data_IF_076050536740
#
_entry.id   IF_076050536740
#
_cell.length_a   1.000
_cell.length_b   1.000
_cell.length_c   1.000
_cell.angle_alpha   90.00
_cell.angle_beta   90.00
_cell.angle_gamma   90.00
#
_symmetry.space_group_name_H-M   'P 1'
#
loop_
_entity.id
_entity.type
_entity.pdbx_description
1 polymer ?
#
# COMPACT_ATOMS: atom_id res chain seq x y z
N UNK A 1 -56.45 7.44 24.98
CA UNK A 1 -55.89 6.75 23.76
C UNK A 1 -55.62 5.26 23.83
N UNK A 2 -56.43 4.70 23.72
CA UNK A 2 -56.61 2.84 23.70
C UNK A 2 -55.43 2.35 23.24
N UNK A 3 -55.50 1.11 24.26
CA UNK A 3 -53.97 0.38 24.51
C UNK A 3 -53.78 -0.58 22.97
N UNK A 4 -55.07 -0.65 22.55
CA UNK A 4 -54.85 -1.01 20.97
C UNK A 4 -54.23 -0.24 20.03
N UNK A 5 -54.64 1.29 20.03
CA UNK A 5 -53.84 2.20 19.20
C UNK A 5 -52.49 2.31 19.66
N UNK A 6 -51.97 2.13 20.67
CA UNK A 6 -50.54 2.05 21.11
C UNK A 6 -49.87 0.80 20.37
N UNK A 7 -50.65 -0.39 20.46
CA UNK A 7 -50.05 -1.76 19.77
C UNK A 7 -49.74 -1.79 18.44
N UNK A 8 -50.64 -0.89 17.65
CA UNK A 8 -50.81 -0.74 16.40
C UNK A 8 -49.24 0.34 16.11
N UNK A 9 -49.37 1.28 16.85
CA UNK A 9 -48.78 2.31 16.48
C UNK A 9 -47.05 1.95 16.79
N UNK A 10 -46.40 1.21 17.99
CA UNK A 10 -45.60 0.73 17.79
C UNK A 10 -44.97 -0.53 16.90
N UNK A 11 -45.98 -1.46 16.44
CA UNK A 11 -45.59 -2.40 15.41
C UNK A 11 -45.82 -1.70 14.65
N UNK A 12 -46.05 -0.85 13.58
CA UNK A 12 -45.84 0.38 12.55
C UNK A 12 -44.48 0.76 12.35
N UNK A 13 -44.29 1.56 13.96
CA UNK A 13 -42.94 2.34 14.34
C UNK A 13 -41.88 1.34 13.75
N UNK A 14 -41.95 -0.72 14.71
CA UNK A 14 -41.38 -1.53 14.38
C UNK A 14 -40.81 -1.91 12.81
N UNK A 15 -41.88 -1.82 11.84
CA UNK A 15 -42.00 -2.06 10.67
C UNK A 15 -41.39 -1.31 9.91
N UNK A 16 -41.46 0.02 10.53
CA UNK A 16 -40.73 1.35 9.91
C UNK A 16 -38.83 1.10 10.18
N UNK A 17 -38.61 0.82 11.27
CA UNK A 17 -37.28 0.38 11.12
C UNK A 17 -36.83 -0.65 10.47
N UNK A 18 -37.42 -1.70 10.76
CA UNK A 18 -36.80 -2.56 9.76
C UNK A 18 -36.31 -2.58 8.14
N UNK A 19 -37.38 -1.66 7.67
CA UNK A 19 -37.02 -0.96 6.39
C UNK A 19 -35.86 -0.07 6.19
N UNK A 20 -35.16 0.73 6.76
CA UNK A 20 -34.09 1.50 7.10
C UNK A 20 -32.42 0.57 7.17
N UNK A 21 -32.60 -0.68 7.23
CA UNK A 21 -31.57 -2.08 7.44
C UNK A 21 -31.71 -2.49 6.35
N UNK A 22 -31.83 -1.70 4.90
CA UNK A 22 -30.76 -2.08 3.80
C UNK A 22 -29.68 -2.57 3.92
N UNK A 23 -29.06 -4.05 3.99
CA UNK A 23 -27.65 -3.99 4.12
C UNK A 23 -27.00 -3.66 2.54
N UNK A 24 -26.28 -2.25 2.46
CA UNK A 24 -24.94 -2.76 1.60
C UNK A 24 -24.10 -3.73 1.31
N UNK A 25 -24.11 -4.33 -0.04
CA UNK A 25 -23.11 -4.94 -0.04
C UNK A 25 -21.96 -5.05 0.56
N UNK A 26 -21.43 -5.20 1.58
CA UNK A 26 -20.23 -4.98 2.79
C UNK A 26 -20.65 -5.44 3.84
N UNK A 27 -21.11 -6.48 4.36
CA UNK A 27 -21.83 -6.68 5.78
C UNK A 27 -22.18 -7.93 5.88
N UNK A 28 -22.04 -8.88 5.04
CA UNK A 28 -22.87 -10.40 5.25
C UNK A 28 -21.48 -10.82 6.39
N UNK A 29 -21.95 -10.94 7.33
CA UNK A 29 -21.49 -12.14 8.62
C UNK A 29 -21.29 -13.00 8.12
N UNK A 30 -19.93 -13.61 7.89
CA UNK A 30 -19.45 -15.01 7.62
C UNK A 30 -20.15 -15.76 8.20
N UNK A 31 -20.61 -17.44 7.80
CA UNK A 31 -20.86 -18.44 9.04
C UNK A 31 -19.30 -19.18 9.39
N UNK A 32 -19.85 -19.25 10.62
CA UNK A 32 -18.58 -20.23 11.53
C UNK A 32 -17.59 -21.43 10.43
N UNK A 33 -18.90 -21.82 9.61
CA UNK A 33 -17.91 -22.81 8.82
C UNK A 33 -17.08 -22.25 7.57
N UNK A 34 -18.18 -21.30 7.30
CA UNK A 34 -16.97 -20.58 5.93
C UNK A 34 -16.02 -19.98 6.29
N UNK A 35 -15.71 -19.09 7.57
CA UNK A 35 -14.47 -18.72 8.57
C UNK A 35 -13.41 -20.24 8.50
N UNK A 36 -14.06 -21.15 8.84
CA UNK A 36 -13.40 -22.49 9.31
C UNK A 36 -13.03 -22.85 8.24
N UNK A 37 -13.63 -23.08 6.90
CA UNK A 37 -13.03 -23.52 5.65
C UNK A 37 -12.10 -22.62 5.01
N UNK A 38 -12.24 -20.97 5.33
CA UNK A 38 -10.63 -20.07 4.68
C UNK A 38 -9.88 -20.40 5.82
N UNK A 39 -9.76 -20.52 6.63
CA UNK A 39 -8.65 -21.23 8.01
C UNK A 39 -7.64 -22.35 7.74
N UNK A 40 -8.70 -23.85 7.05
CA UNK A 40 -8.36 -24.47 6.84
C UNK A 40 -7.64 -24.23 5.53
N UNK A 41 -8.13 -24.02 4.58
CA UNK A 41 -7.37 -23.41 2.99
C UNK A 41 -5.92 -22.75 3.53
N UNK A 42 -5.85 -21.49 4.31
CA UNK A 42 -5.16 -21.11 4.48
C UNK A 42 -3.78 -22.03 4.63
N UNK A 43 -4.11 -22.94 6.14
CA UNK A 43 -3.51 -23.83 6.70
C UNK A 43 -3.10 -24.77 5.59
N UNK A 44 -4.02 -25.08 4.49
CA UNK A 44 -3.05 -26.32 3.48
C UNK A 44 -2.39 -25.65 2.74
N UNK A 45 -2.35 -24.43 2.38
CA UNK A 45 -1.59 -23.74 1.39
C UNK A 45 -0.33 -22.88 1.86
N UNK A 46 -0.26 -22.95 3.76
CA UNK A 46 0.78 -22.49 3.76
C UNK A 46 2.52 -22.79 3.42
N UNK A 47 2.53 -24.44 3.24
CA UNK A 47 3.51 -24.69 2.65
C UNK A 47 4.06 -24.38 1.36
N UNK A 48 3.17 -24.61 0.59
CA UNK A 48 3.20 -24.24 -0.65
C UNK A 48 3.97 -23.30 -1.17
N UNK A 49 3.00 -22.04 -0.25
CA UNK A 49 3.35 -20.18 -0.58
C UNK A 49 5.14 -20.50 0.06
N UNK A 50 4.93 -21.11 1.05
CA UNK A 50 6.55 -21.20 1.50
C UNK A 50 7.37 -22.12 0.73
N UNK A 51 7.27 -22.65 -0.05
CA UNK A 51 7.98 -23.32 -1.19
C UNK A 51 8.49 -22.60 -1.80
N UNK A 52 7.12 -21.30 -2.96
CA UNK A 52 7.26 -20.61 -3.91
C UNK A 52 7.65 -19.59 -3.33
N UNK A 53 7.76 -18.97 -2.17
CA UNK A 53 8.61 -17.69 -1.65
C UNK A 53 10.14 -18.58 -2.10
N UNK A 54 10.76 -19.62 -1.55
CA UNK A 54 11.94 -20.19 -1.31
C UNK A 54 12.45 -19.95 -2.70
N UNK A 55 11.41 -20.31 -3.98
CA UNK A 55 11.84 -21.10 -5.37
C UNK A 55 12.55 -19.46 -5.41
N UNK A 56 11.18 -18.42 -5.77
CA UNK A 56 11.60 -17.01 -6.03
C UNK A 56 12.80 -16.25 -5.51
N UNK A 57 13.05 -16.58 -4.52
CA UNK A 57 14.42 -15.74 -3.66
C UNK A 57 15.61 -16.69 -4.17
N UNK A 58 15.58 -17.42 -5.12
CA UNK A 58 16.69 -18.53 -5.77
C UNK A 58 17.17 -17.45 -6.63
N UNK A 59 15.88 -17.54 -7.46
CA UNK A 59 16.31 -16.67 -9.02
C UNK A 59 16.33 -15.65 -9.12
N UNK A 60 16.67 -14.16 -7.89
CA UNK A 60 16.81 -13.57 -7.31
C UNK A 60 18.07 -12.76 -8.50
N UNK A 61 18.31 -11.84 -8.77
CA UNK A 61 19.15 -11.27 -9.51
C UNK A 61 20.25 -10.62 -8.83
N UNK A 62 21.73 -10.96 -8.58
CA UNK A 62 22.33 -10.52 -7.92
C UNK A 62 23.11 -9.20 -8.34
N UNK A 63 22.10 -8.40 -7.90
CA UNK A 63 21.81 -6.81 -8.29
C UNK A 63 21.74 -5.76 -7.23
N UNK A 64 21.75 -4.50 -7.42
CA UNK A 64 21.93 -3.93 -6.15
C UNK A 64 20.26 -3.23 -5.71
N UNK A 65 19.88 -2.62 -4.87
CA UNK A 65 18.86 -2.46 -4.32
C UNK A 65 18.13 -1.14 -5.71
N UNK A 66 18.68 -0.69 -6.23
CA UNK A 66 17.74 0.46 -7.10
C UNK A 66 17.92 -0.08 -7.93
N UNK A 67 18.61 -1.16 -8.90
CA UNK A 67 18.07 -2.04 -9.84
C UNK A 67 16.93 -3.02 -9.67
N UNK A 68 17.28 -3.68 -8.11
CA UNK A 68 15.93 -4.38 -8.76
C UNK A 68 14.73 -3.47 -8.38
N UNK A 69 15.00 -2.50 -8.20
CA UNK A 69 13.79 -1.65 -7.96
C UNK A 69 13.02 -1.21 -9.17
N UNK A 70 14.03 -0.80 -10.28
CA UNK A 70 13.97 -0.90 -11.71
C UNK A 70 12.94 -1.57 -12.10
N UNK A 71 13.24 -2.99 -12.05
CA UNK A 71 13.10 -4.34 -12.27
C UNK A 71 11.97 -4.81 -12.05
N UNK A 72 11.28 -4.57 -10.92
CA UNK A 72 9.92 -4.61 -10.48
C UNK A 72 8.76 -3.92 -11.32
N UNK A 73 9.75 -2.93 -11.63
CA UNK A 73 8.77 -2.03 -12.37
C UNK A 73 8.51 -2.27 -14.14
N UNK A 74 9.66 -2.75 -14.65
CA UNK A 74 9.75 -3.62 -15.89
C UNK A 74 8.82 -4.52 -16.48
N UNK A 75 7.64 -3.53 -17.27
CA UNK A 75 7.03 -4.55 -17.92
C UNK A 75 7.15 -5.81 -18.95
N UNK A 76 8.62 -5.50 -19.24
CA UNK A 76 9.01 -7.08 -20.34
C UNK A 76 9.57 -7.82 -19.26
N UNK A 77 9.48 -7.79 -18.34
CA UNK A 77 9.67 -8.91 -17.43
C UNK A 77 8.36 -10.01 -16.68
N UNK A 78 8.88 -10.89 -16.65
CA UNK A 78 7.88 -11.36 -16.30
C UNK A 78 7.33 -11.99 -14.94
N UNK A 79 5.75 -11.78 -14.63
CA UNK A 79 5.42 -11.98 -12.88
C UNK A 79 6.61 -12.46 -11.97
N UNK A 80 7.10 -13.66 -12.25
CA UNK A 80 7.64 -14.52 -11.76
C UNK A 80 8.96 -13.86 -11.23
N UNK A 81 9.36 -13.24 -12.14
CA UNK A 81 10.76 -12.42 -12.27
C UNK A 81 10.49 -11.44 -11.61
N UNK A 82 10.01 -10.22 -12.04
CA UNK A 82 9.62 -9.14 -10.85
C UNK A 82 8.84 -9.65 -9.25
N UNK A 83 8.25 -10.66 -9.26
CA UNK A 83 7.82 -11.19 -7.77
C UNK A 83 9.20 -11.53 -6.73
N UNK A 84 10.10 -12.52 -7.84
CA UNK A 84 11.75 -12.96 -6.91
C UNK A 84 12.16 -11.04 -6.42
N UNK A 85 12.60 -10.60 -7.55
CA UNK A 85 13.50 -9.47 -7.21
C UNK A 85 12.94 -8.15 -6.26
N UNK A 86 11.68 -8.17 -6.00
CA UNK A 86 10.54 -7.74 -5.23
C UNK A 86 10.98 -8.12 -4.02
N UNK A 87 10.54 -9.47 -3.50
CA UNK A 87 10.94 -10.18 -2.46
C UNK A 87 12.23 -9.76 -1.62
N UNK A 88 13.20 -9.79 -2.77
CA UNK A 88 14.81 -9.40 -2.68
C UNK A 88 14.88 -8.03 -1.65
N UNK A 89 13.93 -7.08 -3.02
CA UNK A 89 14.10 -5.76 -2.48
C UNK A 89 13.74 -5.15 -1.09
N UNK A 90 12.61 -6.07 -0.60
CA UNK A 90 11.52 -6.12 0.49
C UNK A 90 12.78 -6.54 1.70
N UNK A 91 13.49 -7.79 1.62
CA UNK A 91 13.85 -8.44 2.54
C UNK A 91 15.73 -7.54 2.73
N UNK A 92 16.04 -6.69 1.81
CA UNK A 92 17.05 -5.60 2.09
C UNK A 92 16.45 -4.23 2.04
N UNK A 93 15.48 -3.42 2.06
CA UNK A 93 14.77 -2.28 2.53
C UNK A 93 14.06 -2.88 4.41
N UNK A 94 13.24 -3.27 4.28
CA UNK A 94 12.81 -3.27 5.43
C UNK A 94 13.72 -4.13 6.71
N UNK A 95 13.56 -3.89 7.69
CA UNK A 95 14.43 -4.59 8.76
C UNK A 95 14.07 -6.00 9.50
N UNK A 96 14.99 -6.87 9.00
CA UNK A 96 14.52 -8.54 8.81
C UNK A 96 13.39 -8.90 8.01
N UNK A 97 13.29 -7.82 6.81
CA UNK A 97 12.03 -8.38 5.47
C UNK A 97 11.01 -8.42 5.90
N UNK A 98 10.40 -7.02 7.32
CA UNK A 98 9.13 -7.34 7.84
C UNK A 98 8.81 -6.26 7.40
N UNK A 99 7.70 -5.82 6.50
CA UNK A 99 6.49 -4.70 6.30
C UNK A 99 5.77 -3.69 7.33
N UNK A 100 6.02 -4.38 8.71
CA UNK A 100 5.66 -3.61 9.47
C UNK A 100 6.60 -3.20 10.26
N UNK A 101 7.69 -3.24 9.98
CA UNK A 101 8.61 -2.13 10.50
C UNK A 101 9.36 -1.00 9.73
N UNK A 102 8.20 -1.07 8.77
CA UNK A 102 8.47 0.14 7.57
C UNK A 102 8.80 1.60 7.88
N UNK A 103 8.47 2.44 8.97
CA UNK A 103 8.87 3.40 9.93
C UNK A 103 10.07 3.48 10.55
N UNK A 104 10.90 2.47 10.70
CA UNK A 104 12.55 2.60 10.27
C UNK A 104 13.54 2.78 9.43
N UNK A 105 12.39 2.73 8.39
CA UNK A 105 13.25 3.09 7.01
C UNK A 105 13.67 4.31 6.88
N UNK A 106 14.47 4.99 6.21
CA UNK A 106 15.72 6.13 6.42
C UNK A 106 16.32 5.87 5.32
N UNK A 107 16.25 7.18 4.96
CA UNK A 107 17.31 8.14 4.27
C UNK A 107 17.29 7.81 2.39
N UNK A 108 18.43 8.02 1.43
CA UNK A 108 18.10 8.66 0.02
C UNK A 108 19.33 7.31 -0.75
N UNK A 109 19.11 6.88 -1.78
CA UNK A 109 19.79 7.00 -2.53
C UNK A 109 20.64 7.64 -3.49
N UNK A 110 21.95 8.02 -3.39
CA UNK A 110 22.40 8.79 -3.60
C UNK A 110 23.36 7.98 -5.14
N UNK A 111 23.44 9.37 -6.06
CA UNK A 111 23.05 10.45 -5.87
C UNK A 111 21.87 10.76 -6.77
N UNK A 112 20.69 9.16 -7.07
CA UNK A 112 19.95 10.02 -7.57
C UNK A 112 18.56 10.38 -6.26
N UNK A 113 18.73 10.74 -5.86
CA UNK A 113 17.76 11.07 -4.72
C UNK A 113 17.09 10.98 -4.25
N UNK A 114 16.83 9.57 -4.47
CA UNK A 114 15.61 8.76 -3.77
C UNK A 114 14.99 8.61 -3.19
N UNK A 115 14.12 8.61 -2.27
CA UNK A 115 13.70 8.05 -0.68
C UNK A 115 13.77 6.83 -0.70
N UNK A 116 14.21 6.21 0.16
CA UNK A 116 13.93 4.94 0.68
C UNK A 116 12.75 4.25 0.97
N UNK A 117 12.11 5.76 2.14
CA UNK A 117 10.68 4.67 2.83
C UNK A 117 9.77 4.60 2.05
N UNK A 118 9.37 5.62 0.73
CA UNK A 118 8.65 5.64 -0.13
C UNK A 118 8.96 4.22 -1.55
N UNK A 119 10.13 4.12 -1.43
CA UNK A 119 10.63 2.72 -2.50
C UNK A 119 10.02 1.28 -2.22
N UNK A 120 9.96 1.67 -0.68
CA UNK A 120 9.81 0.51 0.15
C UNK A 120 8.13 0.11 0.57
N UNK A 121 7.18 1.22 -0.44
CA UNK A 121 5.77 1.37 -0.55
C UNK A 121 5.85 0.26 -1.74
N UNK A 122 6.70 1.26 -2.76
CA UNK A 122 6.74 0.56 -4.34
C UNK A 122 7.31 -1.00 -4.21
N UNK A 123 8.17 -1.47 -3.75
CA UNK A 123 8.29 -2.53 -3.41
C UNK A 123 7.26 -3.31 -2.91
N UNK A 124 6.86 -3.45 -1.94
CA UNK A 124 5.49 -4.15 -1.18
C UNK A 124 4.53 -4.39 -2.68
N UNK A 125 3.95 -2.92 -2.86
CA UNK A 125 3.02 -3.12 -4.10
C UNK A 125 3.35 -3.66 -5.26
N UNK A 126 4.16 -3.18 -6.14
CA UNK A 126 4.85 -3.71 -7.17
C UNK A 126 5.01 -5.44 -6.82
N UNK A 127 5.52 -5.83 -6.16
CA UNK A 127 5.54 -7.14 -5.74
C UNK A 127 4.16 -8.06 -5.36
N UNK A 128 3.53 -7.17 -4.39
CA UNK A 128 2.45 -7.76 -4.72
C UNK A 128 1.57 -8.02 -6.16
N UNK A 129 1.81 -6.84 -7.17
CA UNK A 129 0.97 -7.02 -8.19
C UNK A 129 1.50 -8.35 -8.94
N UNK A 130 3.28 -8.29 -9.18
CA UNK A 130 3.56 -9.05 -9.54
C UNK A 130 3.80 -10.62 -9.31
N UNK A 131 2.70 -10.72 -7.93
CA UNK A 131 2.20 -12.46 -7.08
C UNK A 131 1.01 -12.61 -7.60
N UNK A 132 0.39 -11.48 -7.58
CA UNK A 132 -1.22 -11.92 -7.94
C UNK A 132 -1.32 -11.95 -9.79
N UNK A 133 -0.28 -11.42 -10.78
CA UNK A 133 -0.33 -11.83 -12.12
C UNK A 133 0.24 -12.96 -12.74
N UNK A 134 1.27 -13.83 -11.59
CA UNK A 134 1.32 -15.07 -11.67
C UNK A 134 0.43 -16.09 -12.24
N UNK A 135 -0.48 -16.39 -11.32
CA UNK A 135 -1.41 -17.20 -11.69
C UNK A 135 -1.05 -18.16 -10.65
N UNK A 136 0.15 -18.98 -9.87
CA UNK A 136 0.20 -19.50 -8.97
C UNK A 136 -0.41 -19.70 -7.56
N UNK A 137 -0.61 -20.81 -7.14
CA UNK A 137 -1.87 -20.97 -6.19
C UNK A 137 -0.98 -20.05 -4.74
N UNK A 138 -0.19 -20.54 -4.40
CA UNK A 138 0.87 -19.79 -3.10
C UNK A 138 0.77 -18.30 -3.57
N UNK A 139 0.60 -17.57 -4.55
CA UNK A 139 1.37 -16.22 -4.61
C UNK A 139 0.58 -15.50 -4.47
N UNK A 140 -0.98 -15.38 -3.94
CA UNK A 140 -2.01 -14.56 -3.44
C UNK A 140 -1.98 -14.51 -2.03
N UNK A 141 -1.42 -15.52 -1.14
CA UNK A 141 -1.01 -15.82 0.03
C UNK A 141 -0.42 -15.18 0.46
N UNK A 142 0.87 -15.00 -0.35
CA UNK A 142 2.50 -13.81 -0.54
C UNK A 142 2.20 -12.72 -0.26
N UNK A 143 1.50 -12.03 -1.33
CA UNK A 143 0.82 -10.86 -1.79
C UNK A 143 -0.38 -10.62 -0.59
N UNK A 144 -0.59 -11.18 -0.19
CA UNK A 144 -1.70 -10.73 0.79
C UNK A 144 -1.50 -10.67 2.40
N UNK A 145 -0.24 -11.60 2.61
CA UNK A 145 0.79 -11.53 3.75
C UNK A 145 1.69 -10.43 4.41
N UNK A 146 2.31 -9.31 2.72
CA UNK A 146 3.12 -8.76 2.56
C UNK A 146 2.07 -7.79 3.06
N UNK A 147 0.80 -7.14 2.21
CA UNK A 147 -0.14 -5.79 2.89
C UNK A 147 -0.41 -6.42 4.21
N UNK A 148 -0.78 -6.90 4.47
CA UNK A 148 -1.20 -7.80 6.05
C UNK A 148 -0.08 -6.99 6.75
N UNK A 149 1.33 -7.24 6.76
CA UNK A 149 2.10 -7.04 7.61
C UNK A 149 2.50 -5.28 7.42
N UNK A 150 2.23 -5.31 6.31
CA UNK A 150 2.34 -3.22 6.03
C UNK A 150 1.50 -2.95 6.46
N UNK A 151 0.00 -3.37 6.70
CA UNK A 151 -0.96 -2.74 7.82
C UNK A 151 -0.34 -2.40 9.00
N UNK A 152 0.43 -3.84 9.36
CA UNK A 152 0.50 -3.28 11.07
C UNK A 152 1.34 -2.04 11.72
N UNK A 153 2.13 -1.95 10.83
CA UNK A 153 2.50 -0.08 10.69
C UNK A 153 1.34 0.90 10.78
N UNK A 154 1.37 1.33 11.66
CA UNK A 154 0.24 2.52 11.88
C UNK A 154 0.17 3.86 10.73
N UNK A 155 1.47 4.32 10.81
CA UNK A 155 1.79 5.25 9.88
C UNK A 155 2.00 4.96 8.57
N UNK A 156 2.64 3.52 7.78
CA UNK A 156 2.21 3.22 6.68
C UNK A 156 1.06 2.58 5.90
N UNK A 157 0.05 2.19 7.17
CA UNK A 157 -1.04 2.04 6.86
C UNK A 157 -2.26 3.03 6.60
N UNK A 158 -1.39 4.29 7.35
CA UNK A 158 -2.21 6.16 7.10
C UNK A 158 -1.98 6.34 5.41
N UNK A 159 -0.68 5.98 5.38
CA UNK A 159 -0.45 6.56 3.94
C UNK A 159 0.08 5.84 2.62
N UNK A 160 -0.39 4.60 2.96
CA UNK A 160 -0.18 3.69 1.87
C UNK A 160 -1.51 2.82 1.47
N UNK A 161 -2.61 2.53 2.28
CA UNK A 161 -3.80 1.72 2.51
C UNK A 161 -4.83 2.66 2.87
N UNK A 162 -4.74 3.69 3.53
CA UNK A 162 -6.15 4.73 3.70
C UNK A 162 -6.09 5.66 2.63
N UNK A 163 -4.94 6.57 2.20
CA UNK A 163 -4.56 7.27 1.75
C UNK A 163 -3.42 6.10 0.11
N UNK A 164 -4.55 5.65 -0.63
CA UNK A 164 -3.71 4.79 -1.34
C UNK A 164 -3.59 5.10 -3.08
N UNK A 165 -2.89 4.67 -3.47
CA UNK A 165 -2.29 4.68 -5.19
C UNK A 165 -3.79 4.02 -5.74
N UNK A 166 -4.34 4.08 -7.01
CA UNK A 166 -5.11 3.84 -7.97
C UNK A 166 -5.07 2.31 -8.35
N UNK A 167 -3.77 1.37 -7.82
CA UNK A 167 -3.73 0.16 -8.42
C UNK A 167 -4.02 -0.25 -7.38
N UNK A 168 -4.60 -0.04 -5.55
CA UNK A 168 -4.80 -0.63 -4.44
C UNK A 168 -6.10 -1.36 -4.93
N UNK A 169 -7.14 -0.59 -5.63
CA UNK A 169 -8.26 -1.09 -5.35
C UNK A 169 -8.05 -2.33 -6.36
N UNK A 170 -7.37 -2.66 -7.27
CA UNK A 170 -7.59 -3.88 -7.62
C UNK A 170 -6.87 -5.30 -7.15
N UNK A 171 -5.80 -4.83 -6.48
CA UNK A 171 -5.05 -5.68 -5.44
C UNK A 171 -5.71 -6.49 -4.22
N UNK A 172 -6.71 -5.36 -3.63
CA UNK A 172 -7.75 -5.64 -2.49
C UNK A 172 -8.42 -6.68 -3.38
N UNK A 173 -9.39 -6.22 -4.10
CA UNK A 173 -10.06 -7.00 -4.67
C UNK A 173 -10.05 -8.63 -5.73
N UNK A 174 -8.52 -8.32 -5.83
CA UNK A 174 -8.18 -9.92 -6.27
C UNK A 174 -7.74 -10.71 -4.99
N UNK A 175 -6.92 -9.84 -4.21
CA UNK A 175 -7.17 -11.13 -2.73
C UNK A 175 -7.90 -11.53 -1.97
N UNK A 176 -9.40 -10.52 -2.33
CA UNK A 176 -10.11 -10.80 -1.74
C UNK A 176 -11.19 -11.73 -2.50
N UNK A 177 -10.91 -12.12 -4.01
CA UNK A 177 -11.10 -13.18 -4.81
C UNK A 177 -10.50 -14.44 -4.82
N UNK A 178 -9.30 -14.46 -4.73
CA UNK A 178 -8.43 -15.41 -4.81
C UNK A 178 -8.48 -16.40 -3.70
N UNK A 179 -8.51 -15.44 -2.46
CA UNK A 179 -7.86 -15.56 -0.97
C UNK A 179 -9.11 -16.19 -0.18
N UNK A 180 -10.47 -15.00 -0.74
CA UNK A 180 -11.25 -15.01 0.34
C UNK A 180 -11.27 -14.72 1.63
N UNK A 181 -9.93 -14.48 1.74
CA UNK A 181 -9.62 -13.99 3.39
C UNK A 181 -9.12 -12.60 3.54
N UNK A 182 -9.86 -11.61 3.97
CA UNK A 182 -9.42 -10.43 4.31
C UNK A 182 -9.08 -10.27 5.79
N UNK A 183 -7.73 -9.44 6.26
CA UNK A 183 -7.50 -9.62 7.29
C UNK A 183 -8.51 -8.86 8.20
N UNK A 184 -8.44 -8.84 9.56
CA UNK A 184 -9.41 -8.87 10.66
C UNK A 184 -9.49 -7.12 10.17
N UNK A 185 -11.21 -6.82 10.25
CA UNK A 185 -11.81 -5.54 10.10
C UNK A 185 -11.85 -5.46 9.01
N UNK A 186 -11.80 -5.97 7.69
CA UNK A 186 -11.35 -5.97 6.46
C UNK A 186 -10.25 -5.32 5.75
N UNK A 187 -9.98 -5.05 4.45
CA UNK A 187 -9.47 -4.21 3.89
C UNK A 187 -9.72 -2.63 4.45
N UNK A 188 -8.47 -2.01 4.28
CA UNK A 188 -9.00 -0.25 4.79
C UNK A 188 -9.90 0.46 3.51
N UNK A 189 -10.58 1.02 3.59
CA UNK A 189 -11.41 1.76 2.67
C UNK A 189 -10.87 2.91 2.54
N UNK A 190 -10.03 3.18 1.29
CA UNK A 190 -9.15 3.97 0.60
C UNK A 190 -9.57 5.03 -0.27
N UNK A 191 -9.18 6.46 0.43
CA UNK A 191 -8.78 7.48 -0.22
C UNK A 191 -7.99 7.40 -1.51
N UNK A 192 -8.02 7.05 -3.12
CA UNK A 192 -7.46 7.05 -3.44
C UNK A 192 -6.78 8.27 -4.37
N UNK A 193 -5.35 8.33 -4.67
CA UNK A 193 -4.82 9.72 -4.56
C UNK A 193 -3.53 9.16 -5.07
N UNK A 194 -3.09 9.37 -6.47
CA UNK A 194 -2.19 9.53 -7.11
C UNK A 194 -2.09 7.76 -7.73
N UNK A 195 -0.88 7.53 -8.22
CA UNK A 195 -0.54 6.23 -9.19
C UNK A 195 0.53 5.82 -8.39
N UNK A 196 1.07 4.34 -8.33
CA UNK A 196 2.82 4.04 -8.30
C UNK A 196 3.49 4.38 -9.56
N UNK A 197 4.13 4.63 -9.44
CA UNK A 197 5.53 4.48 -8.62
C UNK A 197 5.48 5.43 -7.43
N UNK A 198 5.71 5.83 -6.37
CA UNK A 198 6.06 6.60 -5.05
C UNK A 198 7.52 7.22 -5.14
N UNK A 199 8.32 6.19 -5.19
CA UNK A 199 9.57 6.64 -4.97
C UNK A 199 10.07 7.07 -6.58
N UNK A 200 10.31 8.96 -6.62
CA UNK A 200 11.02 9.38 -7.40
C UNK A 200 12.45 9.92 -7.17
N UNK A 201 13.13 9.95 -8.25
CA UNK A 201 13.81 11.20 -7.65
C UNK A 201 13.66 12.71 -7.71
N UNK A 202 14.02 13.43 -6.09
CA UNK A 202 13.91 14.69 -6.07
C UNK A 202 14.60 15.44 -7.64
N UNK A 203 13.85 16.22 -8.47
CA UNK A 203 14.03 16.78 -9.91
C UNK A 203 13.68 18.60 -9.74
N UNK A 204 13.08 18.70 -8.81
CA UNK A 204 12.63 20.35 -8.87
C UNK A 204 12.18 20.86 -7.63
N UNK A 205 12.21 22.35 -7.67
CA UNK A 205 11.84 22.67 -6.43
C UNK A 205 10.51 23.28 -6.22
N UNK A 206 10.15 23.56 -5.14
CA UNK A 206 8.61 24.39 -4.85
C UNK A 206 8.67 24.85 -3.76
N UNK A 207 7.83 25.84 -3.78
CA UNK A 207 8.03 26.57 -2.33
C UNK A 207 6.53 26.31 -1.07
N UNK A 208 7.48 26.27 0.29
CA UNK A 208 6.25 25.65 1.24
C UNK A 208 4.95 26.33 0.95
N UNK A 209 4.97 27.40 0.85
CA UNK A 209 3.12 27.71 0.56
C UNK A 209 2.78 27.26 -0.59
N UNK A 210 3.60 26.62 -1.29
CA UNK A 210 2.71 26.48 -2.56
C UNK A 210 2.37 24.61 -2.20
N UNK A 211 3.65 23.88 -1.54
CA UNK A 211 3.69 22.61 -1.51
C UNK A 211 2.66 22.47 0.34
N UNK A 212 2.12 23.61 0.69
CA UNK A 212 0.76 23.69 1.49
C UNK A 212 -0.41 23.91 0.59
N UNK A 213 -0.59 24.81 -0.12
CA UNK A 213 -1.66 25.13 -1.25
C UNK A 213 -2.05 23.46 -1.84
N UNK A 214 -1.13 23.04 -2.22
CA UNK A 214 -1.39 21.73 -2.92
C UNK A 214 -1.76 20.15 -2.31
N UNK A 215 -1.42 20.70 -0.67
CA UNK A 215 -1.79 19.44 -0.01
C UNK A 215 -0.59 18.30 -0.14
N UNK A 216 0.59 18.41 -0.33
CA UNK A 216 1.74 18.31 -0.89
C UNK A 216 1.94 17.52 0.93
N UNK A 217 2.34 15.61 1.08
CA UNK A 217 3.11 15.54 2.33
C UNK A 217 4.80 15.65 1.81
N UNK A 218 4.73 16.74 3.41
CA UNK A 218 6.23 16.79 3.29
C UNK A 218 6.97 15.42 3.71
N UNK A 219 8.45 15.47 3.16
CA UNK A 219 9.17 14.48 4.09
C UNK A 219 10.81 15.14 4.83
N UNK A 220 11.45 14.76 5.80
CA UNK A 220 12.14 15.18 6.31
C UNK A 220 13.80 14.85 5.48
N UNK A 221 14.98 14.84 5.82
CA UNK A 221 16.55 15.10 5.57
C UNK A 221 16.79 13.44 5.36
N UNK A 222 15.57 12.41 6.10
CA UNK A 222 15.77 10.95 5.44
C UNK A 222 14.73 11.01 4.67
N UNK A 223 13.58 11.18 4.04
CA UNK A 223 12.98 10.83 3.15
C UNK A 223 11.52 10.22 3.50
N UNK A 224 11.76 10.42 4.97
CA UNK A 224 10.15 10.03 5.79
C UNK A 224 8.87 11.09 5.71
N UNK A 225 7.89 10.61 5.82
CA UNK A 225 7.04 11.93 6.03
C UNK A 225 6.61 12.30 6.83
N UNK A 226 6.58 13.62 7.19
CA UNK A 226 6.55 14.46 8.34
C UNK A 226 5.56 15.73 8.26
N UNK A 227 5.28 16.21 9.41
CA UNK A 227 4.41 17.56 8.96
C UNK A 227 4.85 19.07 8.20
N UNK A 228 6.75 18.86 8.34
CA UNK A 228 7.03 19.74 7.46
C UNK A 228 8.73 19.58 7.18
N UNK A 229 8.81 20.18 6.68
CA UNK A 229 10.63 19.53 5.81
C UNK A 229 11.16 19.64 4.72
N UNK A 230 12.33 19.42 4.10
CA UNK A 230 13.13 20.17 3.09
C UNK A 230 12.66 19.53 1.97
N UNK A 231 11.66 18.78 1.46
CA UNK A 231 11.32 18.00 0.81
C UNK A 231 9.79 18.19 0.74
N UNK A 232 8.96 18.21 -0.86
CA UNK A 232 7.66 17.66 -0.71
C UNK A 232 7.30 16.70 -1.65
N UNK A 233 6.53 15.93 -0.75
CA UNK A 233 6.10 14.77 -2.22
C UNK A 233 4.30 14.89 -2.27
N UNK A 234 4.63 15.16 -3.90
CA UNK A 234 2.98 15.85 -4.73
C UNK A 234 2.81 13.98 -5.09
N UNK A 235 1.82 13.60 -4.01
CA UNK A 235 1.62 12.30 -4.12
C UNK A 235 0.03 12.29 -5.93
N UNK A 236 -0.79 13.16 -5.93
CA UNK A 236 -1.47 13.66 -7.17
C UNK A 236 -0.44 13.53 -8.40
N UNK A 237 0.53 14.15 -8.27
CA UNK A 237 1.84 14.11 -9.39
C UNK A 237 2.43 13.08 -9.61
N UNK A 238 2.81 11.86 -8.60
CA UNK A 238 3.91 10.96 -8.51
C UNK A 238 5.00 12.17 -8.54
N UNK A 239 5.53 13.44 -8.03
CA UNK A 239 6.31 14.20 -8.04
C UNK A 239 7.15 14.25 -6.83
N UNK A 240 7.98 13.91 -6.43
CA UNK A 240 9.15 14.80 -5.20
C UNK A 240 10.02 16.12 -5.19
N UNK A 241 9.66 17.25 -4.78
CA UNK A 241 10.13 18.74 -4.55
C UNK A 241 11.07 18.71 -3.53
N UNK A 242 12.58 19.50 -4.08
CA UNK A 242 12.72 20.21 -2.39
C UNK A 242 12.25 21.00 -2.29
N UNK A 243 11.88 21.50 -1.03
CA UNK A 243 11.54 22.58 -0.40
C UNK A 243 12.30 23.84 -0.46
N UNK A 244 11.91 25.08 -0.90
CA UNK A 244 12.87 26.23 -1.01
C UNK A 244 12.09 27.15 -0.04
N UNK A 245 12.50 28.33 0.28
CA UNK A 245 12.65 29.92 0.98
C UNK A 245 11.98 30.67 -0.10
N UNK A 246 11.42 31.85 0.18
CA UNK A 246 11.15 32.98 -0.63
C UNK A 246 12.83 33.53 -1.11
N UNK A 247 13.73 33.68 0.14
CA UNK A 247 14.97 34.02 -0.17
C UNK A 247 15.99 33.35 -0.74
N UNK A 248 15.40 31.74 -0.68
CA UNK A 248 16.51 31.14 -1.45
C UNK A 248 16.48 30.98 -2.93
N UNK A 249 15.41 31.44 -3.88
CA UNK A 249 15.29 31.83 -5.17
C UNK A 249 16.18 32.30 -5.85
N UNK A 250 16.97 33.39 -5.84
CA UNK A 250 18.21 33.71 -6.15
C UNK A 250 19.40 33.00 -6.31
N UNK A 251 19.27 31.54 -6.02
CA UNK A 251 20.55 30.78 -6.12
C UNK A 251 20.61 29.32 -7.12
N UNK A 252 18.79 29.73 -7.60
CA UNK A 252 18.75 27.98 -8.60
C UNK A 252 18.00 28.46 -9.77
N UNK A 253 18.05 30.12 -9.75
CA UNK A 253 17.89 30.64 -11.39
C UNK A 253 19.23 30.65 -12.01
N UNK A 254 19.99 30.78 -11.05
CA UNK A 254 21.89 30.42 -12.06
C UNK A 254 22.13 29.35 -12.59
N UNK A 255 21.73 28.26 -11.88
CA UNK A 255 22.05 26.94 -11.87
C UNK A 255 21.39 26.10 -13.01
N UNK A 256 20.69 26.88 -14.50
CA UNK A 256 20.34 26.17 -15.44
C UNK A 256 20.75 26.97 -16.35
N UNK A 257 22.50 26.66 -16.87
CA UNK A 257 22.46 26.90 -18.00
C UNK A 257 23.67 25.75 -18.30
#
# INVERSE_FOLDING_TARGET
MNILKRMALFLLLAALIGLFQAPGPAGASRSFEELVDIYTRKSEIRPEAEALRSELLEMTWDSGELDLLGSIMDPSLTPEQRAANGLKLIDGLFPGGDPARWESISGFWIPRMIPKPLAAFDAVFFTAIALLEMGREGAPWIARDLLVDLRRSSRAALLALRIAPEEYLWIVETLEELTKMPPMGGWPEAVIRGKLPFARQVRSAVTETHAIMKEMQFLNSAGQPTPSGPYAWDRDRGRIYRVVYPDDRYLWILGRD
#
